data_IF_346569502220
#
_entry.id   IF_346569502220
#
_cell.length_a   1.000
_cell.length_b   1.000
_cell.length_c   1.000
_cell.angle_alpha   90.00
_cell.angle_beta   90.00
_cell.angle_gamma   90.00
#
_symmetry.space_group_name_H-M   'P 1'
#
loop_
_entity.id
_entity.type
_entity.pdbx_description
1 polymer ?
#
# COMPACT_ATOMS: atom_id res chain seq x y z
N UNK A 1 -18.42 7.22 6.18
CA UNK A 1 -17.45 7.12 5.58
C UNK A 1 -18.08 7.51 4.17
N UNK A 2 -17.81 8.47 3.51
CA UNK A 2 -18.18 8.79 1.88
C UNK A 2 -17.10 8.55 0.93
N UNK A 3 -17.55 7.87 -0.01
CA UNK A 3 -16.07 7.51 -1.03
C UNK A 3 -17.29 8.92 -2.62
N UNK A 4 -16.32 9.50 -3.07
CA UNK A 4 -17.17 10.30 -4.21
C UNK A 4 -18.23 11.11 -3.73
N UNK A 5 -18.46 11.63 -2.52
CA UNK A 5 -19.72 12.15 -1.91
C UNK A 5 -20.84 10.98 -1.60
N UNK A 6 -20.85 9.74 -2.10
CA UNK A 6 -22.18 8.69 -1.56
C UNK A 6 -21.54 7.64 -0.24
N UNK A 7 -22.39 7.58 0.67
CA UNK A 7 -22.32 6.89 1.92
C UNK A 7 -21.84 5.09 1.16
N UNK A 8 -20.92 4.73 1.80
CA UNK A 8 -20.49 3.66 1.61
C UNK A 8 -21.38 2.68 2.04
N UNK A 9 -22.64 3.19 2.99
CA UNK A 9 -23.16 1.98 3.41
C UNK A 9 -24.32 1.91 2.40
N UNK A 10 -24.76 2.82 1.77
CA UNK A 10 -25.48 2.74 0.63
C UNK A 10 -25.07 2.08 -0.32
N UNK A 11 -23.56 2.18 -0.35
CA UNK A 11 -23.23 0.90 -1.89
C UNK A 11 -23.24 -0.57 -1.31
N UNK A 12 -23.84 -1.57 -2.69
CA UNK A 12 -23.88 -2.78 -2.34
C UNK A 12 -22.20 -3.52 -1.91
N UNK A 13 -22.13 -4.57 -1.97
CA UNK A 13 -21.06 -5.22 -1.70
C UNK A 13 -20.55 -5.32 -3.23
N UNK A 14 -20.95 -5.37 -4.49
CA UNK A 14 -20.07 -5.13 -5.67
C UNK A 14 -20.23 -4.18 -5.91
N UNK A 15 -20.74 -3.02 -5.85
CA UNK A 15 -20.48 -1.32 -5.91
C UNK A 15 -19.18 -0.91 -5.44
N UNK A 16 -19.13 -1.58 -4.17
CA UNK A 16 -18.08 -1.59 -2.88
C UNK A 16 -16.60 -1.90 -3.71
N UNK A 17 -16.81 -3.10 -4.13
CA UNK A 17 -15.85 -3.67 -4.19
C UNK A 17 -14.46 -3.17 -5.58
N UNK A 18 -16.12 -2.81 -6.11
CA UNK A 18 -15.43 -1.63 -7.87
C UNK A 18 -14.54 -1.08 -7.03
N UNK A 19 -14.85 -0.02 -5.91
CA UNK A 19 -14.32 1.05 -6.18
C UNK A 19 -12.86 1.05 -4.85
N UNK A 20 -13.31 0.12 -4.05
CA UNK A 20 -12.24 -0.18 -3.40
C UNK A 20 -11.36 -1.59 -3.29
N UNK A 21 -10.30 -1.42 -3.19
CA UNK A 21 -9.49 -2.78 -3.20
C UNK A 21 -8.63 -2.68 -1.73
N UNK A 22 -8.31 -3.74 -1.11
CA UNK A 22 -7.56 -3.68 -0.26
C UNK A 22 -6.44 -5.03 -0.73
N UNK A 23 -5.37 -4.54 0.02
CA UNK A 23 -3.77 -5.18 0.19
C UNK A 23 -3.87 -5.92 1.71
N UNK A 24 -4.58 -6.45 1.98
CA UNK A 24 -4.46 -7.23 3.41
C UNK A 24 -3.10 -7.55 3.86
N UNK A 25 -2.67 -7.46 5.50
CA UNK A 25 -1.46 -8.22 5.71
C UNK A 25 -1.19 -9.86 5.69
N UNK A 26 -2.32 -10.23 5.57
CA UNK A 26 -2.54 -11.46 5.88
C UNK A 26 -3.28 -12.24 4.70
N UNK A 27 -2.78 -12.04 3.18
CA UNK A 27 -3.12 -12.21 2.45
C UNK A 27 -2.86 -13.81 2.32
N UNK A 28 -3.95 -14.95 2.26
CA UNK A 28 -3.46 -15.90 2.21
C UNK A 28 -3.99 -16.86 1.07
N UNK A 29 -3.57 -16.66 -0.31
CA UNK A 29 -4.06 -17.20 -1.44
C UNK A 29 -4.10 -18.81 -1.37
N UNK A 30 -4.90 -19.47 -2.00
CA UNK A 30 -4.62 -20.97 -3.27
C UNK A 30 -3.18 -20.83 -3.68
N UNK A 31 -2.49 -21.17 -2.69
CA UNK A 31 -0.86 -20.91 -3.44
C UNK A 31 -0.68 -22.11 -4.40
N UNK A 32 -1.65 -23.24 -4.94
CA UNK A 32 -1.51 -23.69 -6.32
C UNK A 32 -1.88 -23.06 -7.66
N UNK A 33 -2.62 -21.27 -7.38
CA UNK A 33 -2.83 -21.35 -8.10
C UNK A 33 -1.74 -20.13 -8.68
N UNK A 34 -1.79 -20.67 -10.56
CA UNK A 34 -0.98 -19.47 -10.92
C UNK A 34 -0.93 -18.29 -10.92
N UNK A 35 0.11 -17.15 -11.18
CA UNK A 35 0.61 -15.82 -10.99
C UNK A 35 -1.06 -15.10 -11.33
N UNK A 36 -0.89 -15.57 -12.85
CA UNK A 36 -2.41 -14.73 -13.58
C UNK A 36 -3.20 -15.15 -12.98
N UNK A 37 -3.63 -16.43 -12.86
CA UNK A 37 -5.15 -16.60 -12.25
C UNK A 37 -5.11 -16.07 -11.13
N UNK A 38 -3.59 -15.64 -10.18
CA UNK A 38 -4.44 -15.22 -9.08
C UNK A 38 -4.96 -13.45 -9.03
N UNK A 39 -3.94 -13.03 -10.26
CA UNK A 39 -4.01 -12.06 -10.51
C UNK A 39 -5.75 -11.82 -10.70
N UNK A 40 -5.80 -12.18 -11.57
CA UNK A 40 -7.32 -12.17 -12.26
C UNK A 40 -8.30 -12.06 -11.27
N UNK A 41 -8.15 -13.14 -10.03
CA UNK A 41 -9.09 -12.75 -8.93
C UNK A 41 -9.65 -11.25 -8.82
N UNK A 42 -9.01 -10.02 -9.31
CA UNK A 42 -9.07 -8.82 -8.74
C UNK A 42 -9.88 -8.42 -10.26
N UNK A 43 -10.36 -8.77 -10.86
CA UNK A 43 -11.51 -8.76 -12.07
C UNK A 43 -12.87 -8.85 -11.70
N UNK A 44 -12.72 -10.38 -10.33
CA UNK A 44 -14.22 -10.68 -10.42
C UNK A 44 -15.02 -9.49 -10.01
N UNK A 45 -14.88 -8.29 -8.96
CA UNK A 45 -16.27 -7.24 -9.34
C UNK A 45 -16.58 -7.08 -10.14
N UNK A 46 -15.86 -7.00 -11.63
CA UNK A 46 -16.37 -6.59 -12.94
C UNK A 46 -16.52 -7.48 -13.93
N UNK A 47 -17.38 -8.93 -13.16
CA UNK A 47 -17.26 -9.87 -14.15
C UNK A 47 -18.55 -9.45 -14.62
N UNK A 48 -18.51 -9.96 -16.22
CA UNK A 48 -19.79 -9.26 -16.83
C UNK A 48 -19.58 -8.05 -17.45
N UNK A 49 -18.88 -7.09 -16.93
CA UNK A 49 -18.76 -5.66 -17.48
C UNK A 49 -18.10 -5.41 -18.65
N UNK A 50 -17.41 -6.16 -18.84
CA UNK A 50 -16.37 -5.84 -20.12
C UNK A 50 -16.06 -7.03 -20.40
N UNK A 51 -15.80 -7.42 -22.55
CA UNK A 51 -15.36 -8.91 -22.97
C UNK A 51 -13.99 -9.40 -21.97
N UNK A 52 -13.89 -10.10 -22.34
CA UNK A 52 -12.63 -11.45 -21.91
C UNK A 52 -11.67 -11.02 -21.99
N UNK A 53 -11.18 -10.85 -23.29
CA UNK A 53 -10.03 -9.91 -23.99
C UNK A 53 -9.75 -8.48 -23.18
N UNK A 54 -10.24 -8.08 -22.62
CA UNK A 54 -10.12 -6.33 -21.78
C UNK A 54 -10.15 -6.97 -19.93
N UNK A 55 -10.23 -7.87 -20.03
CA UNK A 55 -10.16 -8.31 -18.44
C UNK A 55 -8.72 -8.96 -18.34
N UNK A 56 -8.11 -9.84 -19.51
CA UNK A 56 -6.75 -10.28 -19.55
C UNK A 56 -5.88 -9.52 -19.57
N UNK A 57 -6.25 -8.54 -20.80
CA UNK A 57 -4.97 -7.18 -20.96
C UNK A 57 -4.90 -6.27 -19.59
N UNK A 58 -5.69 -6.33 -18.79
CA UNK A 58 -5.77 -5.25 -17.82
C UNK A 58 -5.00 -6.24 -16.68
N UNK A 59 -5.14 -7.77 -16.58
CA UNK A 59 -4.44 -8.44 -16.05
C UNK A 59 -3.32 -8.96 -16.21
N UNK A 60 -2.52 -8.75 -17.40
CA UNK A 60 -1.16 -8.70 -18.19
C UNK A 60 -0.54 -7.36 -17.51
N UNK A 61 -1.23 -6.30 -17.76
CA UNK A 61 -0.55 -4.87 -17.47
C UNK A 61 -0.49 -4.83 -16.01
N UNK A 62 -0.90 -5.61 -14.80
CA UNK A 62 -0.92 -4.92 -13.69
C UNK A 62 0.23 -6.43 -13.37
N UNK A 63 0.63 -6.97 -13.67
CA UNK A 63 1.28 -8.30 -13.81
C UNK A 63 2.76 -7.60 -14.27
N UNK A 64 2.81 -6.78 -15.36
CA UNK A 64 3.70 -6.12 -15.91
C UNK A 64 4.24 -4.87 -14.99
N UNK A 65 3.35 -4.56 -14.70
CA UNK A 65 3.82 -2.96 -13.27
C UNK A 65 4.43 -3.16 -12.49
N UNK A 66 3.98 -4.61 -11.94
CA UNK A 66 4.44 -5.16 -10.76
C UNK A 66 5.96 -5.98 -11.01
N UNK A 67 6.14 -5.97 -12.14
CA UNK A 67 7.78 -6.53 -12.78
C UNK A 67 7.41 -8.19 -13.14
N UNK A 68 6.53 -8.73 -12.59
CA UNK A 68 6.03 -10.01 -12.69
C UNK A 68 5.77 -11.05 -13.83
N UNK A 69 5.94 -10.31 -14.75
CA UNK A 69 6.03 -11.22 -16.26
C UNK A 69 6.49 -12.34 -16.73
N UNK A 70 7.52 -12.51 -16.46
CA UNK A 70 8.90 -13.77 -16.76
C UNK A 70 7.69 -15.02 -15.57
N UNK A 71 6.89 -14.03 -14.16
CA UNK A 71 6.66 -15.46 -13.45
C UNK A 71 5.14 -15.60 -13.44
N UNK A 72 4.33 -14.87 -15.07
CA UNK A 72 3.15 -15.08 -14.96
C UNK A 72 2.18 -16.34 -14.75
N UNK A 73 3.25 -17.56 -14.91
CA UNK A 73 2.57 -18.53 -15.13
C UNK A 73 3.22 -19.85 -14.16
N UNK A 74 4.14 -19.41 -13.30
CA UNK A 74 4.56 -20.01 -12.20
C UNK A 74 3.72 -19.72 -10.83
N UNK A 75 3.40 -20.94 -10.27
CA UNK A 75 2.68 -21.22 -9.04
C UNK A 75 3.37 -20.18 -8.14
N UNK A 76 1.92 -19.11 -6.94
CA UNK A 76 2.52 -18.84 -6.52
C UNK A 76 3.28 -19.46 -5.51
N UNK A 77 2.94 -20.55 -5.19
CA UNK A 77 4.00 -21.82 -4.27
C UNK A 77 5.75 -21.81 -4.12
N UNK A 78 5.83 -21.42 -5.74
CA UNK A 78 7.15 -21.35 -6.06
C UNK A 78 7.95 -19.76 -6.14
N UNK A 79 6.95 -18.55 -5.51
CA UNK A 79 7.34 -17.23 -5.63
C UNK A 79 8.36 -17.05 -3.93
N UNK A 80 9.04 -16.38 -4.04
CA UNK A 80 9.57 -15.62 -2.72
C UNK A 80 8.63 -14.82 -2.00
N UNK A 81 9.23 -14.37 -0.78
CA UNK A 81 7.81 -13.40 -0.33
C UNK A 81 7.58 -12.56 -0.88
N UNK A 82 8.75 -11.91 -1.57
CA UNK A 82 8.78 -10.36 -2.06
C UNK A 82 8.42 -10.70 -3.23
N UNK A 83 8.12 -11.69 -4.06
CA UNK A 83 6.90 -11.95 -5.58
C UNK A 83 5.94 -12.00 -5.09
N UNK A 84 5.53 -12.89 -3.39
CA UNK A 84 4.17 -12.78 -3.85
C UNK A 84 3.57 -11.71 -2.79
N UNK A 85 4.14 -10.61 -2.46
CA UNK A 85 3.66 -9.59 -2.18
C UNK A 85 3.34 -8.48 -3.50
N UNK A 86 4.61 -8.49 -4.29
CA UNK A 86 3.83 -7.51 -5.60
C UNK A 86 2.92 -8.58 -6.28
N UNK A 87 2.57 -9.50 -6.53
CA UNK A 87 1.49 -10.53 -6.70
C UNK A 87 0.16 -9.95 -5.96
N UNK A 88 0.16 -9.62 -4.85
CA UNK A 88 -0.55 -9.33 -4.16
C UNK A 88 -1.44 -7.51 -4.54
N UNK A 89 -0.12 -6.92 -4.60
CA UNK A 89 -0.45 -5.73 -5.31
C UNK A 89 -0.79 -5.62 -6.73
N UNK A 90 -0.21 -6.38 -7.84
CA UNK A 90 -0.81 -6.57 -8.70
C UNK A 90 -2.34 -7.16 -8.93
N UNK A 91 -2.88 -8.07 -8.03
CA UNK A 91 -4.07 -8.17 -7.77
C UNK A 91 -5.19 -7.42 -7.61
N UNK A 92 -4.51 -6.30 -6.29
CA UNK A 92 -5.81 -4.76 -5.84
C UNK A 92 -5.03 -3.95 -7.18
N UNK A 93 -3.93 -3.96 -7.86
CA UNK A 93 -4.20 -3.44 -9.03
C UNK A 93 -5.07 -3.35 -10.22
N UNK A 94 -5.27 -4.71 -10.49
CA UNK A 94 -6.05 -5.58 -11.41
C UNK A 94 -7.90 -4.67 -11.35
N UNK A 95 -7.72 -5.10 -10.01
CA UNK A 95 -9.09 -4.22 -9.43
C UNK A 95 -9.64 -3.09 -10.03
N UNK A 96 -8.33 -2.08 -10.33
CA UNK A 96 -9.02 -1.13 -11.02
C UNK A 96 -9.65 0.03 -9.83
N UNK A 97 -9.41 -0.39 -8.53
CA UNK A 97 -9.97 0.65 -7.53
C UNK A 97 -10.06 2.44 -8.08
N UNK A 98 -10.76 2.76 -7.35
CA UNK A 98 -10.44 4.55 -6.60
C UNK A 98 -9.99 4.71 -5.67
N UNK A 99 -9.87 3.87 -4.47
CA UNK A 99 -9.18 4.08 -3.70
C UNK A 99 -8.63 2.42 -2.99
N UNK A 100 -7.42 2.80 -2.84
CA UNK A 100 -6.59 1.35 -2.27
C UNK A 100 -6.59 1.57 -0.92
N UNK A 101 -6.64 0.51 0.12
CA UNK A 101 -6.38 0.24 1.64
C UNK A 101 -5.02 -0.91 1.29
N UNK A 102 -4.28 -0.41 1.95
CA UNK A 102 -2.56 -1.43 2.44
C UNK A 102 -2.08 -1.25 3.68
N UNK A 103 -2.62 -2.70 4.38
CA UNK A 103 -2.29 -2.57 5.53
C UNK A 103 -0.77 -3.63 5.60
N UNK A 104 0.18 -2.72 6.08
CA UNK A 104 1.71 -3.26 6.33
C UNK A 104 2.01 -3.83 5.41
N UNK A 105 1.71 -2.96 3.82
CA UNK A 105 2.40 -3.56 2.46
C UNK A 105 3.97 -4.18 2.41
N UNK A 106 4.56 -2.85 3.31
CA UNK A 106 6.10 -3.04 3.39
C UNK A 106 6.49 -4.12 3.90
N UNK A 107 5.75 -5.14 4.46
CA UNK A 107 6.26 -6.37 5.49
C UNK A 107 7.12 -7.28 4.32
N UNK A 108 8.02 -8.14 4.98
CA UNK A 108 9.02 -9.15 4.19
C UNK A 108 9.84 -8.63 3.11
N UNK A 109 9.38 -7.50 2.89
CA UNK A 109 10.29 -6.17 1.67
C UNK A 109 11.75 -6.40 1.99
N UNK A 110 12.97 -6.13 1.14
CA UNK A 110 13.66 -5.46 1.94
C UNK A 110 13.79 -4.20 1.41
N UNK A 111 14.58 -3.09 1.72
CA UNK A 111 14.69 -1.93 1.64
C UNK A 111 14.19 -1.02 0.29
N UNK A 112 14.83 -1.81 -0.88
CA UNK A 112 14.53 -1.01 -2.03
C UNK A 112 13.22 -1.64 -2.65
N UNK A 113 12.70 -2.94 -2.15
CA UNK A 113 11.62 -3.87 -2.86
C UNK A 113 10.23 -2.56 -1.83
N UNK A 114 10.77 -2.23 -0.78
CA UNK A 114 9.79 -1.01 -0.04
C UNK A 114 9.03 0.38 -0.57
N UNK A 115 10.28 1.07 -0.61
CA UNK A 115 9.99 1.61 -1.85
C UNK A 115 9.65 1.84 -3.28
N UNK A 116 10.42 0.93 -3.66
CA UNK A 116 9.48 0.64 -4.75
C UNK A 116 7.78 -0.02 -5.46
N UNK A 117 8.05 -0.21 -4.02
CA UNK A 117 6.17 -0.92 -4.32
C UNK A 117 5.23 0.22 -3.04
N UNK A 118 6.02 1.29 -2.94
CA UNK A 118 5.10 2.07 -2.60
C UNK A 118 5.38 3.32 -3.30
N UNK A 119 6.69 3.54 -4.32
CA UNK A 119 6.28 4.77 -5.61
C UNK A 119 5.45 4.15 -6.25
N UNK A 120 5.04 2.69 -6.85
CA UNK A 120 4.79 2.25 -7.91
C UNK A 120 3.09 2.77 -7.44
N UNK A 121 2.18 2.55 -6.47
CA UNK A 121 1.01 2.58 -5.86
C UNK A 121 1.22 4.08 -6.22
N UNK A 122 1.88 4.93 -5.41
CA UNK A 122 1.72 6.68 -5.49
C UNK A 122 1.70 7.25 -7.26
N UNK A 123 2.49 6.33 -7.81
CA UNK A 123 2.43 6.90 -9.30
C UNK A 123 0.94 6.31 -10.24
N UNK A 124 0.07 5.97 -9.20
CA UNK A 124 -1.01 5.59 -10.03
C UNK A 124 -1.98 6.72 -9.87
N UNK A 125 -1.90 8.16 -9.47
CA UNK A 125 -3.02 8.89 -8.94
C UNK A 125 -4.16 8.06 -8.42
N UNK A 126 -4.37 7.27 -7.70
CA UNK A 126 -5.47 6.40 -7.15
C UNK A 126 -5.14 6.83 -5.36
N UNK A 127 -6.62 6.98 -4.82
CA UNK A 127 -6.95 7.40 -3.82
C UNK A 127 -6.04 6.68 -2.51
N UNK A 128 -5.11 6.48 -1.88
CA UNK A 128 -4.56 5.24 -0.87
C UNK A 128 -4.60 5.79 0.55
N UNK A 129 -4.74 4.40 1.52
CA UNK A 129 -5.10 4.85 3.23
C UNK A 129 -4.04 3.70 3.42
N UNK A 130 -2.53 4.05 4.07
CA UNK A 130 -2.17 3.05 4.04
C UNK A 130 -1.73 2.75 6.06
N UNK A 131 -1.94 1.76 6.20
CA UNK A 131 -0.93 1.66 7.54
C UNK A 131 0.56 1.11 7.40
N UNK A 132 1.26 2.34 8.37
CA UNK A 132 2.98 1.93 7.81
C UNK A 132 3.45 2.22 9.28
N UNK A 133 4.45 1.15 9.50
CA UNK A 133 5.11 1.47 10.79
C UNK A 133 6.50 1.90 10.73
N UNK A 134 7.15 2.22 9.41
CA UNK A 134 8.38 2.78 8.94
C UNK A 134 8.02 4.24 9.11
N UNK A 135 8.29 4.85 9.79
CA UNK A 135 8.37 6.54 10.17
C UNK A 135 9.03 7.33 9.05
N UNK A 136 9.92 6.78 8.41
CA UNK A 136 10.94 7.33 7.36
C UNK A 136 10.08 7.14 5.94
N UNK A 137 9.65 6.23 5.54
CA UNK A 137 8.81 5.55 4.60
C UNK A 137 7.19 6.45 4.83
N UNK A 138 7.00 6.63 6.00
CA UNK A 138 5.42 7.71 6.07
C UNK A 138 5.98 8.68 5.39
N UNK A 139 7.16 9.49 5.84
CA UNK A 139 7.44 10.92 5.79
C UNK A 139 7.74 10.56 3.94
N UNK A 140 8.12 9.64 3.30
CA UNK A 140 8.76 9.43 1.73
C UNK A 140 7.24 9.26 0.98
N UNK A 141 6.29 8.80 2.13
CA UNK A 141 5.02 8.49 0.68
C UNK A 141 3.98 9.09 0.75
N UNK A 142 3.73 9.90 2.22
CA UNK A 142 1.86 10.53 2.26
C UNK A 142 1.98 11.39 2.24
N UNK A 143 1.01 11.92 1.93
CA UNK A 143 0.59 13.36 1.60
C UNK A 143 0.02 13.98 3.09
N UNK A 144 0.02 12.61 3.74
CA UNK A 144 -1.40 13.30 4.93
C UNK A 144 -1.05 11.97 5.92
N UNK A 145 -0.39 12.52 7.39
CA UNK A 145 -0.31 11.40 8.46
C UNK A 145 -1.58 11.71 9.43
N UNK A 146 -2.47 10.88 9.50
CA UNK A 146 -3.05 10.09 10.73
C UNK A 146 -2.38 9.57 12.25
N UNK A 147 -1.92 10.19 12.42
CA UNK A 147 -1.58 9.94 13.96
C UNK A 147 -2.77 9.02 14.93
N UNK A 148 -2.75 7.84 15.30
CA UNK A 148 -3.52 6.94 16.26
C UNK A 148 -3.09 6.50 17.46
N UNK A 149 -3.56 6.96 18.80
CA UNK A 149 -3.14 6.29 20.29
C UNK A 149 -4.48 5.73 20.92
N UNK A 150 -4.21 4.43 21.22
CA UNK A 150 -5.33 3.70 22.08
C UNK A 150 -6.64 4.06 21.07
N UNK A 151 -6.54 3.76 20.28
CA UNK A 151 -8.03 3.96 19.32
C UNK A 151 -8.38 5.17 19.54
N UNK A 152 -8.01 6.54 19.37
CA UNK A 152 -7.91 7.77 19.06
C UNK A 152 -7.66 8.39 18.09
N UNK A 153 -7.85 9.29 17.15
CA UNK A 153 -7.03 10.27 16.55
C UNK A 153 -6.46 11.82 17.20
N UNK A 154 -4.83 10.97 17.63
CA UNK A 154 -4.25 12.42 17.65
C UNK A 154 -4.18 13.39 17.03
N UNK A 155 -3.73 13.46 16.12
CA UNK A 155 -3.60 14.56 14.79
C UNK A 155 -3.74 14.40 13.18
N UNK A 156 -4.37 14.83 12.74
CA UNK A 156 -3.88 14.57 10.90
C UNK A 156 -3.97 15.58 10.39
N UNK A 157 -2.17 15.36 9.80
CA UNK A 157 -1.75 16.58 8.71
C UNK A 157 -0.57 16.23 8.05
N UNK A 158 0.18 17.19 7.55
CA UNK A 158 1.28 16.98 7.09
C UNK A 158 2.50 16.00 7.66
N UNK A 159 3.04 15.08 6.81
CA UNK A 159 4.47 14.71 7.62
C UNK A 159 5.01 15.74 8.41
N UNK A 160 5.76 16.61 8.26
CA UNK A 160 6.49 17.60 8.57
C UNK A 160 6.29 17.93 10.04
N UNK A 161 4.51 18.24 10.24
CA UNK A 161 3.52 18.57 11.53
C UNK A 161 3.35 17.41 12.37
N UNK A 162 3.09 16.50 11.87
CA UNK A 162 2.98 14.68 12.70
C UNK A 162 4.33 14.18 13.34
N UNK A 163 5.34 14.39 12.79
CA UNK A 163 6.61 13.17 12.86
C UNK A 163 7.24 13.84 14.05
N UNK A 164 7.04 14.71 14.73
CA UNK A 164 7.82 15.95 15.35
C UNK A 164 7.49 14.73 17.08
N UNK A 165 8.76 15.14 18.01
CA UNK A 165 9.40 15.04 18.95
C UNK A 165 8.03 14.93 19.71
N UNK A 166 7.34 16.19 19.82
CA UNK A 166 5.73 16.11 20.69
C UNK A 166 4.70 15.01 20.76
N UNK A 167 4.37 15.28 19.16
CA UNK A 167 3.31 13.68 19.20
C UNK A 167 4.44 12.43 19.44
N UNK A 168 5.33 12.07 18.86
CA UNK A 168 5.99 10.99 18.80
C UNK A 168 6.36 10.02 20.13
N UNK A 169 6.93 11.03 21.02
CA UNK A 169 7.43 10.77 22.41
C UNK A 169 6.35 10.19 23.37
N UNK A 170 5.15 10.49 23.36
CA UNK A 170 4.17 10.12 24.63
C UNK A 170 3.64 8.98 23.79
N UNK A 171 3.82 8.83 22.75
CA UNK A 171 2.98 7.24 22.20
C UNK A 171 3.99 6.19 21.76
N UNK A 172 5.27 6.77 21.13
CA UNK A 172 6.65 5.40 20.92
C UNK A 172 7.58 5.79 21.31
N UNK A 173 7.37 6.61 22.16
CA UNK A 173 8.99 6.67 23.13
C UNK A 173 10.06 7.35 22.50
N UNK A 174 9.40 7.62 21.27
CA UNK A 174 10.80 8.30 19.52
C UNK A 174 10.90 10.05 19.88
N UNK A 175 12.48 10.36 19.51
CA UNK A 175 12.14 11.91 19.06
C UNK A 175 12.75 12.16 17.61
N UNK A 176 12.46 12.57 17.60
CA UNK A 176 12.97 13.50 15.72
C UNK A 176 13.52 14.73 15.50
N UNK A 177 14.63 14.64 14.63
CA UNK A 177 15.06 16.11 14.10
C UNK A 177 15.17 16.05 12.77
N UNK A 178 15.91 17.23 12.46
CA UNK A 178 16.38 16.81 10.79
C UNK A 178 17.76 17.31 10.35
N UNK A 179 18.62 16.85 9.53
CA UNK A 179 20.00 17.12 9.26
C UNK A 179 19.78 16.99 7.78
N UNK A 180 20.89 17.71 7.61
CA UNK A 180 20.91 17.97 5.93
C UNK A 180 22.00 16.65 5.42
N UNK A 181 21.19 16.55 4.57
CA UNK A 181 21.97 15.05 3.52
C UNK A 181 23.12 15.43 3.10
N UNK A 182 24.32 14.48 3.56
CA UNK A 182 25.80 15.39 3.36
C UNK A 182 26.27 15.09 1.83
N UNK A 183 25.12 14.59 0.90
CA UNK A 183 26.02 15.06 -0.53
C UNK A 183 24.48 15.93 -1.63
N UNK A 184 23.18 15.86 -0.76
CA UNK A 184 22.21 16.80 -1.49
C UNK A 184 21.61 18.16 -0.54
N UNK A 185 22.12 17.68 0.52
CA UNK A 185 21.57 19.16 1.43
C UNK A 185 20.28 19.46 1.35
N UNK A 186 19.40 18.27 1.36
CA UNK A 186 18.13 18.01 1.39
C UNK A 186 17.83 17.73 2.77
N UNK A 187 16.74 17.87 3.33
CA UNK A 187 16.52 17.81 5.17
C UNK A 187 16.18 16.54 5.29
N UNK A 188 16.96 15.51 5.88
CA UNK A 188 16.46 13.99 6.48
C UNK A 188 16.32 14.25 8.05
N UNK A 189 14.66 13.23 8.01
CA UNK A 189 14.56 13.30 9.27
C UNK A 189 14.78 11.96 10.26
N UNK A 190 15.68 12.18 10.59
CA UNK A 190 16.01 10.76 11.96
C UNK A 190 15.37 10.91 13.61
N UNK A 191 14.44 9.74 13.14
CA UNK A 191 14.06 8.99 14.61
C UNK A 191 14.71 8.09 15.16
N UNK A 192 15.10 8.80 16.85
CA UNK A 192 15.63 7.73 18.09
C UNK A 192 14.62 7.83 19.43
N UNK A 193 15.54 6.30 19.61
CA UNK A 193 14.98 6.32 21.17
C UNK A 193 16.11 7.46 22.09
N UNK A 194 15.48 7.94 22.90
CA UNK A 194 16.35 8.74 23.79
C UNK A 194 16.64 7.74 24.88
N UNK A 195 18.43 8.32 24.66
CA UNK A 195 19.28 7.46 25.79
C UNK A 195 18.94 8.03 27.17
N UNK A 196 18.02 7.52 28.32
CA UNK A 196 18.55 8.06 29.39
C UNK A 196 19.30 7.92 29.79
N UNK A 197 20.01 9.38 30.04
CA UNK A 197 21.60 9.41 30.51
C UNK A 197 21.86 8.88 32.18
#
# INVERSE_FOLDING_TARGET
>A
ILLRGRSMSALSRQQRARLVAVLAQNDTPDTRLSLEDYVALGRIPHAGDVPRNVHDAIVANAIKETGLQRLRRRSLLSLSGGERQRAALARVLAQTPDLVLLDEPTNHLDPPGREELLSLVKNKGIAVVAVLHDLTLTESFADRVLLLSQGQSVICDTPERVLVSEYLYPIFGLTSFTVPHPHTGKALRIFEVPHCA
#
